data_IF_048963698678
#
_entry.id   IF_048963698678
#
_cell.length_a   1.000
_cell.length_b   1.000
_cell.length_c   1.000
_cell.angle_alpha   90.00
_cell.angle_beta   90.00
_cell.angle_gamma   90.00
#
_symmetry.space_group_name_H-M   'P 1'
#
loop_
_entity.id
_entity.type
_entity.pdbx_description
1 polymer ?
#
# COMPACT_ATOMS: atom_id res chain seq x y z
N UNK A 1 8.11 18.65 -4.80
CA UNK A 1 6.76 18.35 -5.72
C UNK A 1 5.93 18.18 -4.97
N UNK A 2 5.01 18.66 -5.45
CA UNK A 2 3.59 18.50 -4.91
C UNK A 2 3.20 18.70 -6.12
N UNK A 3 2.31 17.51 -6.70
CA UNK A 3 0.89 17.97 -7.39
C UNK A 3 0.18 16.43 -8.05
N UNK A 4 0.24 16.06 -7.22
CA UNK A 4 -0.79 14.43 -7.57
C UNK A 4 -2.01 14.76 -6.20
N UNK A 5 -3.38 15.47 -5.98
CA UNK A 5 -4.31 15.18 -4.83
C UNK A 5 -5.03 14.04 -4.86
N UNK A 6 -4.80 13.63 -3.56
CA UNK A 6 -5.26 12.12 -3.37
C UNK A 6 -4.40 11.57 -3.39
N UNK A 7 -2.87 11.29 -2.62
CA UNK A 7 -2.02 10.43 -2.69
C UNK A 7 -2.82 8.72 -2.49
N UNK A 8 -2.87 8.04 -4.11
CA UNK A 8 -3.75 7.00 -4.43
C UNK A 8 -2.23 5.91 -3.29
N UNK A 9 -1.15 6.31 -3.05
CA UNK A 9 0.30 5.29 -1.97
C UNK A 9 -0.10 5.86 -0.73
N UNK A 10 -0.62 6.59 -0.76
CA UNK A 10 -0.91 7.02 0.80
C UNK A 10 -2.09 6.35 1.36
N UNK A 11 -3.20 6.59 0.80
CA UNK A 11 -4.33 5.95 0.65
C UNK A 11 -4.14 4.20 0.79
N UNK A 12 -3.87 3.58 -0.03
CA UNK A 12 -3.32 2.40 0.03
C UNK A 12 -2.68 1.73 1.06
N UNK A 13 -1.53 2.61 1.48
CA UNK A 13 -0.76 2.31 2.50
C UNK A 13 -1.61 2.62 4.06
N UNK A 14 -2.40 3.30 4.11
CA UNK A 14 -3.15 3.25 5.26
C UNK A 14 -4.08 2.56 5.63
N UNK A 15 -4.75 1.86 4.02
CA UNK A 15 -6.10 1.22 3.98
C UNK A 15 -5.40 -0.24 4.20
N UNK A 16 -4.21 -0.88 3.64
CA UNK A 16 -3.51 -1.60 3.91
C UNK A 16 -3.02 -2.31 5.17
N UNK A 17 -2.63 -0.83 5.84
CA UNK A 17 -2.61 -1.52 7.79
C UNK A 17 -4.18 -1.90 8.00
N UNK A 18 -5.08 -0.67 7.92
CA UNK A 18 -5.86 -1.22 8.47
C UNK A 18 -6.72 -2.62 8.55
N UNK A 19 -6.30 -2.96 6.68
CA UNK A 19 -6.80 -4.38 6.68
C UNK A 19 -5.82 -5.35 6.97
N UNK A 20 -4.95 -4.97 7.85
CA UNK A 20 -4.02 -5.75 8.24
C UNK A 20 -3.09 -6.55 7.32
N UNK A 21 -2.79 -6.37 6.00
CA UNK A 21 -2.17 -6.42 4.55
C UNK A 21 -0.45 -6.21 4.97
N UNK A 22 -0.66 -5.05 5.67
CA UNK A 22 1.02 -4.83 6.21
C UNK A 22 1.36 -4.97 7.76
N UNK A 23 2.74 -5.82 8.19
CA UNK A 23 3.03 -6.24 9.23
C UNK A 23 3.99 -4.98 9.80
N UNK A 24 3.06 -3.75 10.96
CA UNK A 24 4.43 -2.95 11.49
C UNK A 24 4.66 -3.16 12.36
N UNK A 25 6.03 -3.92 12.51
CA UNK A 25 6.96 -3.83 13.96
C UNK A 25 7.69 -2.95 14.08
N UNK A 26 7.25 -1.81 14.80
CA UNK A 26 7.63 -0.78 15.67
C UNK A 26 7.50 0.47 14.41
N UNK A 27 8.71 0.55 14.28
CA UNK A 27 9.05 1.89 12.45
C UNK A 27 9.18 0.50 11.32
N UNK A 28 9.68 -0.29 11.67
CA UNK A 28 9.66 -1.19 10.37
C UNK A 28 8.35 -1.72 9.55
N UNK A 29 7.86 -1.47 8.60
CA UNK A 29 6.69 -1.61 7.21
C UNK A 29 7.41 -3.28 6.72
N UNK A 30 6.27 -3.89 6.96
CA UNK A 30 6.58 -5.39 6.09
C UNK A 30 5.34 -5.16 5.34
N UNK A 31 5.34 -5.76 4.04
CA UNK A 31 4.47 -6.31 2.85
C UNK A 31 5.05 -7.90 3.29
N UNK A 32 4.11 -8.76 3.54
CA UNK A 32 4.52 -10.21 3.50
C UNK A 32 5.93 -10.41 4.33
N UNK A 33 6.61 -10.83 3.03
CA UNK A 33 7.99 -10.99 3.15
C UNK A 33 8.77 -10.13 3.30
N UNK A 34 8.09 -8.73 2.55
CA UNK A 34 9.54 -7.54 2.11
C UNK A 34 9.41 -6.43 2.97
N UNK A 35 10.66 -6.31 3.11
CA UNK A 35 10.56 -4.96 3.66
C UNK A 35 10.02 -3.77 3.21
N UNK A 36 9.00 -3.14 3.26
CA UNK A 36 8.38 -1.65 2.54
C UNK A 36 9.86 -0.44 2.81
N UNK A 37 9.95 -0.43 4.20
CA UNK A 37 10.78 0.47 5.04
C UNK A 37 10.84 0.80 6.39
N UNK A 38 11.98 1.31 6.76
CA UNK A 38 11.47 2.12 8.45
C UNK A 38 10.58 3.61 7.81
N UNK A 39 9.60 3.33 8.72
CA UNK A 39 8.28 4.34 8.62
C UNK A 39 7.13 4.94 7.48
N UNK A 40 6.65 5.16 7.40
CA UNK A 40 4.95 5.38 6.98
C UNK A 40 5.73 6.35 5.17
N UNK A 41 6.92 7.57 5.40
CA UNK A 41 7.42 7.95 4.27
C UNK A 41 8.30 7.25 3.31
N UNK A 42 9.37 6.47 4.43
CA UNK A 42 10.00 5.60 3.47
C UNK A 42 9.18 4.57 2.17
N UNK A 43 8.31 3.37 3.28
CA UNK A 43 7.25 2.54 2.34
C UNK A 43 6.30 3.34 1.31
N UNK A 44 5.85 4.52 1.83
CA UNK A 44 4.94 5.33 0.51
C UNK A 44 5.87 5.08 -0.77
N UNK A 45 7.54 6.36 -0.27
CA UNK A 45 8.35 6.19 -1.49
C UNK A 45 8.58 4.62 -2.48
N UNK A 46 8.50 3.47 -1.24
CA UNK A 46 8.54 2.19 -1.75
C UNK A 46 7.71 1.89 -3.01
N UNK A 47 6.25 2.10 -2.22
CA UNK A 47 5.15 1.74 -3.03
C UNK A 47 4.90 2.93 -4.67
N UNK A 48 5.60 4.36 -4.18
CA UNK A 48 5.38 4.63 -5.84
C UNK A 48 6.22 4.66 -6.46
N UNK A 49 7.41 4.00 -6.14
CA UNK A 49 8.26 3.33 -7.38
C UNK A 49 8.29 2.02 -7.72
N UNK A 50 6.96 1.28 -7.10
CA UNK A 50 6.91 0.15 -7.36
C UNK A 50 5.36 0.22 -7.84
N UNK A 51 4.82 0.36 -8.56
CA UNK A 51 3.40 0.40 -8.99
C UNK A 51 2.54 -1.05 -8.79
N UNK A 52 3.53 -1.97 -9.79
CA UNK A 52 3.05 -3.54 -9.04
C UNK A 52 2.60 -3.67 -7.58
N UNK A 53 3.10 -3.48 -6.94
CA UNK A 53 2.87 -3.53 -5.50
C UNK A 53 1.81 -3.06 -5.07
N UNK A 54 1.80 -1.71 -5.49
CA UNK A 54 0.41 -1.05 -4.91
C UNK A 54 -0.99 -1.33 -5.23
N UNK A 55 -0.69 -2.13 -6.99
CA UNK A 55 -1.80 -2.89 -7.82
C UNK A 55 -2.08 -3.96 -7.11
N UNK A 56 -1.70 -4.68 -6.49
CA UNK A 56 -1.81 -6.12 -5.24
C UNK A 56 -2.08 -5.91 -4.02
N UNK A 57 -1.83 -4.48 -3.28
CA UNK A 57 -2.16 -4.29 -2.13
C UNK A 57 -3.79 -3.86 -2.50
N UNK A 58 -3.83 -2.71 -3.55
CA UNK A 58 -5.12 -2.37 -3.56
C UNK A 58 -5.66 -3.63 -4.28
N UNK A 59 -5.97 -4.12 -4.87
CA UNK A 59 -6.99 -5.38 -5.14
C UNK A 59 -6.93 -5.90 -3.88
N UNK A 60 -6.00 -6.45 -3.00
CA UNK A 60 -6.30 -7.42 -1.49
C UNK A 60 -7.17 -6.44 -0.55
N UNK A 61 -7.04 -5.22 -0.74
CA UNK A 61 -7.73 -4.27 0.10
C UNK A 61 -9.15 -4.06 -0.76
N UNK A 62 -9.60 -4.13 -1.62
CA UNK A 62 -10.44 -4.38 -2.42
C UNK A 62 -11.55 -5.50 -1.89
N UNK A 63 -10.62 -6.59 -1.96
CA UNK A 63 -11.16 -8.31 -2.11
C UNK A 63 -11.41 -8.38 -0.27
N UNK A 64 -11.16 -7.65 0.33
CA UNK A 64 -11.16 -7.61 2.14
C UNK A 64 -12.51 -6.63 2.08
N UNK A 65 -12.72 -5.75 1.19
CA UNK A 65 -13.68 -4.80 1.31
C UNK A 65 -15.18 -5.66 0.73
N UNK A 66 -15.06 -6.78 -0.06
CA UNK A 66 -15.98 -6.99 -0.95
C UNK A 66 -16.33 -6.53 -2.50
N UNK A 67 -15.59 -5.30 -2.60
CA UNK A 67 -15.59 -5.09 -3.91
C UNK A 67 -14.39 -6.16 -4.93
N UNK A 68 -15.29 -5.81 -6.31
CA UNK A 68 -14.56 -6.20 -7.14
C UNK A 68 -13.07 -5.76 -7.20
N UNK A 69 -11.99 -6.60 -7.43
CA UNK A 69 -10.55 -6.56 -8.08
C UNK A 69 -10.87 -5.98 -8.98
N UNK A 70 -9.57 -4.73 -9.73
CA UNK A 70 -9.39 -3.48 -10.49
C UNK A 70 -9.04 -4.72 -11.34
N UNK A 71 -9.57 -5.11 -12.35
CA UNK A 71 -9.31 -5.69 -13.80
C UNK A 71 -8.36 -4.14 -14.53
N UNK A 72 -7.54 -4.14 -14.68
CA UNK A 72 -7.04 -3.44 -15.94
C UNK A 72 -7.10 -4.09 -17.42
N UNK A 73 -7.97 -3.90 -17.62
CA UNK A 73 -8.49 -4.25 -19.82
C UNK A 73 -7.24 -3.86 -20.10
#
# INVERSE_FOLDING_TARGET
>A
MYNEGISRTGDVLDLAIENNLLDKRGAFIRYRDTLLGQGRENAKSYLAQNPDMLLDLESQIRQSAGLPAIQTQ
#
